data_IF_096413802916
#
_entry.id   IF_096413802916
#
_cell.length_a   1.000
_cell.length_b   1.000
_cell.length_c   1.000
_cell.angle_alpha   90.00
_cell.angle_beta   90.00
_cell.angle_gamma   90.00
#
_symmetry.space_group_name_H-M   'P 1'
#
loop_
_entity.id
_entity.type
_entity.pdbx_description
1 polymer ?
#
# COMPACT_ATOMS: atom_id res chain seq x y z
N UNK A 1 -1.35 -0.69 -4.79
CA UNK A 1 -0.49 -1.19 -3.97
C UNK A 1 -1.28 -2.71 -3.69
N UNK A 2 -0.56 -3.47 -4.23
CA UNK A 2 -1.05 -5.16 -3.43
C UNK A 2 -1.16 -5.49 -2.10
N UNK A 3 -1.15 -4.33 -1.00
CA UNK A 3 -0.75 -4.35 0.24
C UNK A 3 -1.55 -5.38 1.16
N UNK A 4 -2.76 -5.81 0.57
CA UNK A 4 -3.37 -7.11 1.20
C UNK A 4 -2.98 -8.49 1.02
N UNK A 5 -2.44 -8.43 -0.43
CA UNK A 5 -1.72 -9.61 -0.54
C UNK A 5 -0.73 -9.66 -0.30
N UNK A 6 0.14 -8.58 0.01
CA UNK A 6 1.42 -8.68 0.59
C UNK A 6 1.17 -8.71 2.11
N UNK A 7 0.50 -8.58 2.98
CA UNK A 7 0.48 -8.71 4.24
C UNK A 7 -0.34 -10.23 4.34
N UNK A 8 -1.24 -10.63 3.63
CA UNK A 8 -1.52 -11.89 3.34
C UNK A 8 -0.42 -13.30 2.77
N UNK A 9 0.45 -12.59 2.40
CA UNK A 9 1.80 -13.61 2.38
C UNK A 9 2.38 -13.17 3.48
N UNK A 10 2.74 -12.38 4.20
CA UNK A 10 3.64 -12.31 5.66
C UNK A 10 2.70 -12.87 6.95
N UNK A 11 1.61 -12.53 7.17
CA UNK A 11 0.73 -13.03 8.26
C UNK A 11 0.92 -14.46 8.79
N UNK A 12 0.39 -15.28 7.54
CA UNK A 12 0.68 -16.77 7.57
C UNK A 12 1.55 -17.43 7.94
N UNK A 13 2.93 -16.89 8.07
CA UNK A 13 4.71 -17.00 8.24
C UNK A 13 4.91 -16.46 9.32
N UNK A 14 4.09 -15.88 10.44
CA UNK A 14 4.36 -15.28 11.74
C UNK A 14 4.20 -17.04 12.15
N UNK A 15 4.47 -16.51 13.68
CA UNK A 15 4.76 -17.42 14.70
C UNK A 15 3.31 -18.38 15.15
N UNK A 16 2.96 -19.74 14.85
CA UNK A 16 1.69 -20.43 14.68
C UNK A 16 1.42 -20.46 16.22
N UNK A 17 2.46 -20.12 17.34
CA UNK A 17 1.69 -20.44 18.84
C UNK A 17 1.35 -18.61 19.25
N UNK A 18 1.57 -18.02 18.59
CA UNK A 18 1.29 -16.23 18.59
C UNK A 18 0.02 -16.22 18.04
N UNK A 19 -0.11 -16.49 16.70
CA UNK A 19 -0.92 -16.15 15.58
C UNK A 19 -1.28 -17.56 15.00
N UNK A 20 -2.62 -18.39 15.18
CA UNK A 20 -2.54 -19.42 14.97
C UNK A 20 -3.88 -19.47 13.28
N UNK A 21 -4.54 -18.06 13.57
CA UNK A 21 -5.16 -17.85 12.33
C UNK A 21 -5.51 -16.53 11.77
N UNK A 22 -5.57 -16.24 10.64
CA UNK A 22 -5.88 -15.24 9.94
C UNK A 22 -6.99 -15.28 8.68
N UNK A 23 -7.60 -14.62 8.79
CA UNK A 23 -9.11 -13.87 7.96
C UNK A 23 -8.45 -12.77 6.65
N UNK A 24 -9.15 -13.26 5.62
CA UNK A 24 -8.23 -11.97 4.50
C UNK A 24 -9.85 -12.37 3.99
N UNK A 25 -10.32 -10.78 3.81
CA UNK A 25 -11.60 -10.21 3.01
C UNK A 25 -11.75 -9.21 2.08
N UNK A 26 -11.64 -9.88 0.55
CA UNK A 26 -11.72 -8.94 -0.66
C UNK A 26 -12.85 -8.92 -1.37
N UNK A 27 -13.38 -7.83 -1.24
CA UNK A 27 -14.49 -7.64 -2.01
C UNK A 27 -15.74 -8.44 -1.64
N UNK A 28 -16.17 -9.46 -2.53
CA UNK A 28 -17.52 -10.43 -1.79
C UNK A 28 -16.87 -11.67 -1.09
N UNK A 29 -15.75 -12.21 -0.83
CA UNK A 29 -14.79 -13.33 -0.46
C UNK A 29 -14.10 -13.26 0.65
N UNK A 30 -14.07 -13.68 1.86
CA UNK A 30 -13.40 -14.29 2.44
C UNK A 30 -12.68 -15.57 2.66
N UNK A 31 -11.74 -15.74 2.98
CA UNK A 31 -10.86 -16.69 3.43
C UNK A 31 -10.32 -16.88 4.92
N UNK A 32 -9.82 -17.84 5.25
CA UNK A 32 -10.17 -18.53 6.62
C UNK A 32 -8.28 -19.32 6.56
N UNK A 33 -7.46 -18.94 6.81
CA UNK A 33 -6.22 -19.79 7.06
C UNK A 33 -6.12 -20.24 8.87
N UNK A 34 -6.00 -21.44 8.46
CA UNK A 34 -5.83 -22.17 10.01
C UNK A 34 -4.22 -22.97 9.87
N UNK A 35 -3.16 -22.34 10.39
CA UNK A 35 -2.02 -22.92 10.17
C UNK A 35 -1.77 -24.19 11.32
N UNK A 36 -2.37 -24.46 12.18
CA UNK A 36 -2.62 -25.83 12.89
C UNK A 36 -3.28 -27.10 12.15
N UNK A 37 -3.79 -26.59 11.28
CA UNK A 37 -4.54 -27.39 10.44
C UNK A 37 -3.86 -27.63 9.11
N UNK A 38 -3.38 -26.37 8.89
CA UNK A 38 -2.78 -25.99 6.79
C UNK A 38 -3.81 -26.08 6.62
N UNK A 39 -4.94 -25.37 6.67
CA UNK A 39 -5.97 -25.78 5.55
C UNK A 39 -6.41 -24.05 5.57
N UNK A 40 -7.32 -23.79 4.19
CA UNK A 40 -8.06 -22.42 3.67
C UNK A 40 -8.98 -23.01 3.29
N UNK A 41 -9.87 -22.01 4.24
CA UNK A 41 -11.54 -22.63 3.81
C UNK A 41 -12.29 -20.67 3.16
N UNK A 42 -12.38 -21.03 2.20
CA UNK A 42 -13.47 -19.82 1.33
C UNK A 42 -14.90 -20.01 1.63
N UNK A 43 -15.27 -18.37 1.79
CA UNK A 43 -16.65 -17.92 2.14
C UNK A 43 -17.12 -17.12 1.16
N UNK A 44 -18.20 -17.50 0.86
CA UNK A 44 -18.85 -16.55 -0.57
C UNK A 44 -19.80 -15.70 0.13
N UNK A 45 -20.01 -14.23 0.15
CA UNK A 45 -20.92 -12.97 0.84
C UNK A 45 -20.30 -12.06 1.52
N UNK A 46 -21.14 -12.04 3.00
CA UNK A 46 -20.72 -11.24 4.07
C UNK A 46 -20.31 -12.83 5.09
N UNK A 47 -20.40 -13.62 5.12
CA UNK A 47 -20.50 -14.70 6.13
C UNK A 47 -18.70 -15.21 6.99
N UNK A 48 -18.23 -14.45 6.53
CA UNK A 48 -16.67 -14.78 7.31
C UNK A 48 -16.77 -14.39 8.49
N UNK A 49 -17.87 -13.41 9.20
CA UNK A 49 -17.86 -13.17 10.92
C UNK A 49 -18.01 -14.19 11.64
N UNK A 50 -19.32 -14.76 11.18
CA UNK A 50 -19.48 -15.64 12.24
C UNK A 50 -18.56 -17.11 12.63
N UNK A 51 -17.92 -17.17 11.56
CA UNK A 51 -16.95 -18.27 11.93
C UNK A 51 -15.19 -17.83 12.67
N UNK A 52 -15.00 -16.47 12.33
CA UNK A 52 -14.17 -15.44 13.23
C UNK A 52 -14.90 -15.65 14.70
N UNK A 53 -15.90 -15.30 14.47
CA UNK A 53 -16.44 -15.21 16.27
C UNK A 53 -16.76 -16.38 16.93
N UNK A 54 -17.32 -17.43 15.98
CA UNK A 54 -16.89 -18.85 16.82
C UNK A 54 -15.30 -19.22 17.07
N UNK A 55 -14.42 -18.88 16.51
CA UNK A 55 -13.25 -19.16 16.97
C UNK A 55 -12.48 -18.06 18.01
N UNK A 56 -12.98 -16.43 17.73
CA UNK A 56 -12.73 -15.82 19.09
C UNK A 56 -13.73 -15.96 20.32
N UNK A 57 -14.72 -16.73 20.55
CA UNK A 57 -15.36 -17.22 21.31
C UNK A 57 -14.86 -18.44 22.20
N UNK A 58 -14.20 -19.10 20.93
CA UNK A 58 -13.14 -20.35 22.09
C UNK A 58 -11.52 -20.05 22.30
N UNK A 59 -11.57 -18.87 22.59
CA UNK A 59 -10.21 -18.47 22.80
C UNK A 59 -8.91 -18.58 21.73
N UNK A 60 -9.62 -18.64 20.85
CA UNK A 60 -8.53 -18.65 19.42
C UNK A 60 -8.05 -17.59 19.23
N UNK A 61 -7.12 -17.36 19.04
CA UNK A 61 -6.19 -16.13 18.68
C UNK A 61 -6.37 -16.09 17.29
N UNK A 62 -6.48 -14.81 16.61
CA UNK A 62 -6.23 -14.69 14.97
C UNK A 62 -5.77 -13.12 14.76
N UNK A 63 -6.15 -12.44 13.39
CA UNK A 63 -6.07 -11.58 12.95
C UNK A 63 -6.68 -11.70 11.52
N UNK A 64 -7.40 -10.47 11.37
CA UNK A 64 -7.90 -9.96 10.06
C UNK A 64 -7.32 -9.08 9.19
N UNK A 65 -7.48 -9.49 8.11
CA UNK A 65 -6.87 -8.46 7.10
C UNK A 65 -8.28 -7.68 5.90
N UNK A 66 -8.55 -7.06 6.42
CA UNK A 66 -9.74 -6.75 5.67
C UNK A 66 -9.67 -5.36 4.20
N UNK A 67 -9.67 -6.05 3.22
CA UNK A 67 -9.03 -5.72 1.65
C UNK A 67 -10.01 -4.76 1.11
N UNK A 68 -10.51 -3.78 1.45
CA UNK A 68 -11.29 -2.30 1.09
C UNK A 68 -11.06 -2.29 -0.06
N UNK A 69 -9.96 -2.43 -0.65
CA UNK A 69 -9.85 -2.09 -2.21
C UNK A 69 -11.07 -2.09 -3.30
N UNK A 70 -11.56 -3.28 -3.03
CA UNK A 70 -12.70 -4.32 -4.02
C UNK A 70 -13.69 -4.06 -3.15
N UNK A 71 -13.75 -3.92 -1.68
CA UNK A 71 -15.26 -4.09 -1.04
C UNK A 71 -15.84 -2.46 -1.31
N UNK A 72 -17.43 -2.72 -1.78
CA UNK A 72 -18.15 -1.75 -1.88
C UNK A 72 -18.80 -1.62 -0.35
N UNK A 73 -18.32 -2.36 0.98
CA UNK A 73 -19.28 -2.05 2.13
C UNK A 73 -18.02 -1.78 3.17
N UNK A 74 -18.85 -1.24 3.88
CA UNK A 74 -17.81 -1.40 5.54
C UNK A 74 -17.44 -2.69 6.09
N UNK A 75 -16.51 -2.95 7.01
CA UNK A 75 -16.65 -4.14 7.51
C UNK A 75 -18.05 -4.52 8.35
N UNK A 76 -17.98 -5.80 8.46
CA UNK A 76 -19.83 -5.92 8.98
C UNK A 76 -19.36 -5.47 10.73
N UNK A 77 -20.51 -4.90 11.56
CA UNK A 77 -20.37 -4.59 12.81
C UNK A 77 -19.92 -5.54 13.99
N UNK A 78 -19.27 -5.52 14.63
CA UNK A 78 -18.45 -6.16 15.57
C UNK A 78 -16.91 -6.77 15.23
N UNK A 79 -16.98 -6.75 14.12
CA UNK A 79 -15.17 -6.62 13.51
C UNK A 79 -14.09 -5.55 13.87
N UNK A 80 -13.04 -5.48 14.12
CA UNK A 80 -12.61 -7.13 14.67
C UNK A 80 -13.00 -7.80 16.04
N UNK A 81 -13.35 -8.92 15.56
CA UNK A 81 -13.89 -10.00 16.89
C UNK A 81 -13.18 -9.88 18.58
N UNK A 82 -13.14 -10.28 19.89
CA UNK A 82 -12.60 -10.05 21.03
C UNK A 82 -11.05 -10.86 20.93
N UNK A 83 -10.48 -10.32 21.11
CA UNK A 83 -9.12 -10.84 21.21
C UNK A 83 -8.31 -11.19 19.61
N UNK A 84 -9.09 -10.98 18.70
CA UNK A 84 -8.20 -10.75 17.23
C UNK A 84 -7.87 -9.07 17.24
N UNK A 85 -6.68 -9.25 16.23
CA UNK A 85 -6.38 -7.87 15.46
C UNK A 85 -6.89 -7.65 14.54
N UNK A 86 -6.94 -6.30 13.62
CA UNK A 86 -7.22 -6.30 12.19
C UNK A 86 -6.34 -5.04 11.85
N UNK A 87 -6.21 -5.45 10.43
CA UNK A 87 -5.79 -3.87 9.37
C UNK A 87 -6.33 -4.10 8.20
N UNK A 88 -7.31 -2.72 8.11
CA UNK A 88 -7.92 -2.33 6.49
C UNK A 88 -6.67 -1.37 6.02
N UNK A 89 -6.82 -2.47 4.56
CA UNK A 89 -6.19 -1.97 3.65
C UNK A 89 -7.09 -1.07 2.49
N UNK A 90 -6.99 0.00 2.57
CA UNK A 90 -7.79 1.21 2.27
C UNK A 90 -7.13 1.32 0.62
N UNK A 91 -8.18 1.96 -0.18
CA UNK A 91 -7.27 2.80 -1.39
C UNK A 91 -6.27 3.37 -0.70
N UNK A 92 -5.36 4.80 -1.64
CA UNK A 92 -4.92 5.65 -1.33
C UNK A 92 -6.08 6.85 -1.93
N UNK A 93 -6.54 6.68 -0.75
CA UNK A 93 -8.18 8.34 -0.77
C UNK A 93 -8.20 8.55 1.15
N UNK A 94 -7.52 9.94 0.76
CA UNK A 94 -8.15 10.36 2.08
C UNK A 94 -9.06 10.27 2.85
N UNK A 95 -10.67 10.40 2.07
CA UNK A 95 -11.30 10.65 3.08
C UNK A 95 -12.13 9.29 3.29
N UNK A 96 -11.72 8.22 2.63
CA UNK A 96 -11.67 6.63 3.00
C UNK A 96 -10.87 6.33 4.20
N UNK A 97 -9.46 6.89 4.21
CA UNK A 97 -9.05 6.76 5.08
C UNK A 97 -9.64 7.46 6.77
N UNK A 98 -9.78 8.33 6.45
CA UNK A 98 -10.26 9.19 7.82
C UNK A 98 -11.75 8.73 8.02
N UNK A 99 -12.11 8.31 7.27
CA UNK A 99 -13.82 8.05 7.96
C UNK A 99 -13.32 6.23 8.30
N UNK A 100 -12.73 5.49 7.98
CA UNK A 100 -12.10 4.46 8.59
C UNK A 100 -11.45 4.78 10.00
N UNK A 101 -10.51 5.33 9.93
CA UNK A 101 -10.15 5.84 10.79
C UNK A 101 -10.76 6.07 12.01
N UNK A 102 -11.80 7.41 12.02
CA UNK A 102 -12.65 7.73 12.58
C UNK A 102 -13.30 6.88 13.25
N UNK A 103 -14.12 5.84 12.38
CA UNK A 103 -15.41 4.73 12.50
C UNK A 103 -14.64 3.85 13.35
N UNK A 104 -13.47 3.33 13.29
CA UNK A 104 -12.57 1.94 14.02
C UNK A 104 -11.62 2.28 14.94
N UNK A 105 -11.97 3.97 15.45
CA UNK A 105 -10.58 4.43 16.31
C UNK A 105 -9.14 3.72 15.89
N UNK A 106 -8.76 4.00 14.14
CA UNK A 106 -7.85 2.67 14.00
C UNK A 106 -6.51 3.66 14.00
N UNK A 107 -5.47 3.12 14.92
CA UNK A 107 -3.97 3.71 14.18
C UNK A 107 -3.55 3.58 12.97
N UNK A 108 -3.01 4.74 12.37
CA UNK A 108 -3.07 5.26 10.92
C UNK A 108 -1.26 4.41 11.12
N UNK A 109 -1.27 3.09 10.18
CA UNK A 109 0.11 2.47 9.68
C UNK A 109 0.39 3.10 8.42
N UNK A 110 1.94 3.88 8.54
CA UNK A 110 2.44 3.80 7.03
C UNK A 110 3.44 3.17 7.05
N UNK A 111 3.51 2.81 6.00
CA UNK A 111 4.65 1.92 5.27
C UNK A 111 5.41 2.24 3.88
N UNK A 112 6.35 1.91 4.43
CA UNK A 112 7.91 2.22 3.16
C UNK A 112 6.74 1.37 1.99
N UNK A 113 7.41 2.52 0.44
CA UNK A 113 7.40 1.42 -0.56
C UNK A 113 8.48 0.64 -0.41
N UNK A 114 7.85 -0.10 -1.47
CA UNK A 114 9.16 -1.28 -1.41
C UNK A 114 10.58 -0.48 -2.41
N UNK A 115 12.01 -1.28 -1.87
CA UNK A 115 13.36 -0.64 -2.24
C UNK A 115 13.43 -1.30 -3.07
N UNK A 116 14.46 -0.69 -3.80
CA UNK A 116 15.06 -1.33 -5.76
C UNK A 116 15.48 -2.57 -5.39
N UNK A 117 15.78 -3.22 -3.95
CA UNK A 117 16.38 -4.57 -4.15
C UNK A 117 14.58 -5.23 -4.15
N UNK A 118 14.02 -4.54 -3.09
CA UNK A 118 12.61 -5.35 -3.01
C UNK A 118 11.97 -5.58 -4.68
N UNK A 119 11.83 -4.57 -5.33
CA UNK A 119 11.01 -4.57 -6.29
C UNK A 119 12.09 -5.17 -7.54
N UNK A 120 13.40 -5.70 -7.28
CA UNK A 120 14.39 -6.34 -8.21
C UNK A 120 14.04 -7.86 -7.91
N UNK A 121 13.94 -7.93 -6.94
CA UNK A 121 13.84 -9.46 -6.22
C UNK A 121 11.75 -10.07 -6.84
N UNK A 122 11.49 -9.13 -6.92
CA UNK A 122 9.68 -9.15 -7.32
C UNK A 122 9.97 -9.39 -9.26
N UNK A 123 10.88 -8.80 -9.90
CA UNK A 123 10.96 -9.06 -11.52
C UNK A 123 11.70 -10.32 -11.46
N UNK A 124 12.55 -10.91 -10.87
CA UNK A 124 13.49 -12.11 -10.60
C UNK A 124 12.33 -13.20 -10.42
N UNK A 125 11.38 -12.99 -9.61
CA UNK A 125 10.60 -13.97 -9.17
C UNK A 125 9.43 -14.09 -10.15
N UNK A 126 8.79 -13.20 -11.17
CA UNK A 126 7.72 -12.72 -11.93
C UNK A 126 8.31 -13.36 -13.20
N UNK A 127 9.65 -13.27 -13.36
CA UNK A 127 10.09 -14.27 -14.82
C UNK A 127 11.03 -15.26 -14.75
N UNK A 128 10.63 -15.91 -13.69
CA UNK A 128 11.79 -16.90 -12.66
C UNK A 128 11.77 -18.46 -14.04
N UNK A 129 11.03 -18.13 -14.92
CA UNK A 129 10.83 -19.76 -15.68
C UNK A 129 11.39 -19.29 -17.22
N UNK A 130 12.17 -17.35 -17.07
CA UNK A 130 12.29 -17.00 -18.21
C UNK A 130 14.22 -17.41 -18.22
N UNK A 131 14.91 -17.45 -19.33
CA UNK A 131 15.81 -17.42 -19.69
C UNK A 131 16.67 -15.97 -19.11
N UNK A 132 18.11 -16.15 -18.36
CA UNK A 132 18.25 -15.24 -17.95
C UNK A 132 18.82 -13.72 -18.21
N UNK A 133 18.74 -13.51 -19.55
CA UNK A 133 18.59 -12.38 -20.05
C UNK A 133 17.37 -11.44 -20.38
N UNK A 134 16.40 -12.47 -20.56
CA UNK A 134 15.38 -11.90 -20.40
C UNK A 134 15.00 -11.12 -18.93
N UNK A 135 15.41 -12.01 -18.08
CA UNK A 135 15.19 -11.15 -16.90
C UNK A 135 15.67 -10.06 -16.43
N UNK A 136 17.33 -10.44 -17.05
CA UNK A 136 17.90 -8.92 -17.25
C UNK A 136 16.90 -7.63 -17.84
N UNK A 137 16.63 -7.52 -19.13
CA UNK A 137 16.50 -6.57 -19.81
C UNK A 137 14.97 -6.28 -18.74
N UNK A 138 14.12 -6.97 -18.65
CA UNK A 138 13.06 -7.10 -17.95
C UNK A 138 12.78 -5.86 -16.79
N UNK A 139 14.05 -6.08 -16.30
CA UNK A 139 14.63 -5.87 -14.97
C UNK A 139 15.14 -3.95 -15.28
N UNK A 140 15.64 -4.08 -16.46
CA UNK A 140 16.45 -2.89 -17.14
C UNK A 140 15.40 -2.10 -17.64
N UNK A 141 14.37 -2.26 -17.80
CA UNK A 141 13.13 -1.70 -18.37
C UNK A 141 12.42 -1.14 -17.02
N UNK A 142 11.81 -1.85 -15.93
CA UNK A 142 11.48 -1.56 -14.71
C UNK A 142 12.33 -0.87 -13.89
N UNK A 143 13.53 -1.02 -13.57
CA UNK A 143 14.26 0.39 -13.30
C UNK A 143 14.19 1.25 -14.05
N UNK A 144 14.47 1.70 -15.22
CA UNK A 144 14.09 2.67 -15.95
C UNK A 144 12.94 3.25 -15.44
N UNK A 145 11.84 2.76 -15.68
CA UNK A 145 10.36 3.48 -15.17
C UNK A 145 10.37 4.25 -13.34
N UNK A 146 10.59 2.96 -12.71
CA UNK A 146 11.09 3.37 -11.74
C UNK A 146 11.83 4.63 -11.20
N UNK A 147 13.37 4.86 -11.74
CA UNK A 147 13.62 5.99 -11.71
C UNK A 147 12.96 7.21 -12.27
N UNK A 148 11.96 6.88 -12.54
CA UNK A 148 11.27 8.31 -13.66
C UNK A 148 9.82 8.58 -12.72
N UNK A 149 9.63 7.24 -11.81
CA UNK A 149 8.19 7.27 -11.05
C UNK A 149 8.47 6.90 -9.64
N UNK A 150 9.41 6.47 -8.88
CA UNK A 150 9.67 5.86 -7.77
C UNK A 150 9.10 4.14 -7.84
N UNK A 151 9.26 3.75 -6.66
CA UNK A 151 9.08 1.80 -6.45
C UNK A 151 7.81 1.71 -6.68
N UNK A 152 6.81 2.55 -7.17
CA UNK A 152 5.62 2.53 -7.07
C UNK A 152 4.85 1.18 -8.16
N UNK A 153 5.16 0.21 -7.96
CA UNK A 153 4.38 -0.80 -8.37
C UNK A 153 3.15 -0.82 -9.49
N UNK A 154 2.33 -0.26 -8.89
CA UNK A 154 1.63 0.28 -9.97
C UNK A 154 1.52 0.58 -11.29
N UNK A 155 2.56 1.21 -11.61
CA UNK A 155 2.93 2.11 -11.93
C UNK A 155 4.36 1.62 -12.84
N UNK A 156 5.01 1.04 -12.40
CA UNK A 156 6.71 0.45 -12.99
C UNK A 156 6.47 -0.64 -13.30
N UNK A 157 5.47 -1.58 -13.46
CA UNK A 157 5.66 -3.23 -14.37
C UNK A 157 4.56 -3.12 -15.09
N UNK A 158 3.49 -2.12 -15.45
CA UNK A 158 3.04 -1.98 -16.94
C UNK A 158 3.43 -0.46 -17.84
N UNK A 159 3.53 -1.03 -19.02
CA UNK A 159 4.09 0.02 -20.16
C UNK A 159 3.09 1.12 -20.18
N UNK A 160 1.56 0.78 -20.08
CA UNK A 160 0.80 1.63 -20.16
C UNK A 160 0.57 2.55 -19.09
N UNK A 161 0.22 1.78 -17.44
CA UNK A 161 0.48 2.35 -16.49
C UNK A 161 1.13 3.64 -16.61
N UNK A 162 2.55 3.35 -16.80
CA UNK A 162 3.78 3.94 -16.12
C UNK A 162 3.45 5.33 -17.75
N UNK A 163 3.64 5.12 -18.82
CA UNK A 163 3.03 6.55 -19.42
C UNK A 163 1.52 7.25 -19.07
N UNK A 164 1.05 6.71 -18.59
CA UNK A 164 -0.66 7.18 -18.35
C UNK A 164 0.27 7.99 -16.94
N UNK A 165 1.07 7.31 -16.24
CA UNK A 165 1.47 8.08 -14.61
C UNK A 165 1.94 9.56 -14.97
N UNK A 166 3.10 9.24 -16.13
CA UNK A 166 4.14 10.59 -16.69
C UNK A 166 3.45 11.24 -17.24
N UNK A 167 2.05 11.44 -18.06
CA UNK A 167 1.53 12.35 -18.44
C UNK A 167 0.13 12.47 -17.49
N UNK A 168 0.08 12.19 -16.01
CA UNK A 168 -0.64 12.75 -15.26
C UNK A 168 0.31 13.87 -14.86
N UNK A 169 1.52 13.09 -14.13
CA UNK A 169 2.80 14.04 -13.68
C UNK A 169 2.67 15.62 -14.47
N UNK A 170 2.58 15.29 -15.68
CA UNK A 170 3.28 16.22 -16.14
C UNK A 170 2.29 17.61 -16.19
N UNK A 171 1.04 17.32 -16.63
CA UNK A 171 -0.14 17.62 -16.39
C UNK A 171 -0.55 18.52 -15.04
N UNK A 172 0.02 18.15 -14.02
CA UNK A 172 -0.03 18.34 -12.69
C UNK A 172 0.61 19.30 -12.44
N UNK A 173 1.85 19.36 -12.79
CA UNK A 173 2.81 20.40 -12.83
C UNK A 173 2.89 21.47 -13.91
N UNK A 174 2.30 21.48 -15.37
CA UNK A 174 2.03 22.23 -16.39
C UNK A 174 0.26 23.05 -15.44
N UNK A 175 -0.48 22.36 -14.54
CA UNK A 175 -1.58 22.96 -14.52
C UNK A 175 -1.21 23.71 -12.96
N UNK A 176 -0.06 23.63 -12.14
CA UNK A 176 -0.23 24.06 -10.35
C UNK A 176 0.62 25.52 -11.43
N UNK A 177 0.08 26.49 -9.98
CA UNK A 177 0.97 27.45 -9.23
C UNK A 177 2.23 27.81 -8.96
N UNK A 178 3.07 28.36 -9.00
CA UNK A 178 4.05 28.46 -8.25
C UNK A 178 4.08 28.36 -6.98
N UNK A 179 3.01 28.77 -5.94
CA UNK A 179 3.20 28.73 -4.39
C UNK A 179 2.87 27.44 -4.37
N UNK A 180 2.02 26.23 -5.27
CA UNK A 180 1.51 24.74 -5.39
C UNK A 180 2.68 23.90 -5.50
N UNK A 181 3.65 24.27 -6.48
CA UNK A 181 4.96 23.80 -6.16
C UNK A 181 5.82 24.01 -5.52
N UNK A 182 6.03 25.23 -5.24
CA UNK A 182 6.91 25.58 -3.97
C UNK A 182 5.76 24.20 -2.37
N UNK A 183 5.18 24.22 -2.26
CA UNK A 183 4.79 23.78 -1.45
C UNK A 183 5.03 22.36 -1.15
N UNK A 184 4.70 21.95 -2.50
CA UNK A 184 5.35 20.06 -2.57
C UNK A 184 7.00 20.05 -2.93
N UNK A 185 7.64 20.85 -3.26
CA UNK A 185 9.24 21.11 -2.75
C UNK A 185 9.74 21.38 -1.65
N UNK A 186 8.11 21.73 -0.39
CA UNK A 186 8.59 21.68 0.83
C UNK A 186 9.16 20.25 1.28
N UNK A 187 10.05 19.60 1.15
CA UNK A 187 10.59 18.35 1.91
C UNK A 187 11.19 18.50 2.99
N UNK A 188 10.35 17.70 4.05
CA UNK A 188 11.06 17.40 5.01
C UNK A 188 9.62 18.01 6.37
N UNK A 189 8.62 18.42 5.64
CA UNK A 189 7.45 18.79 6.48
C UNK A 189 6.62 17.37 6.84
N UNK A 190 6.42 17.40 8.25
CA UNK A 190 5.88 15.93 8.70
C UNK A 190 4.34 16.44 8.40
N UNK A 191 4.09 14.78 7.36
CA UNK A 191 2.42 14.88 6.75
C UNK A 191 1.59 15.45 7.06
N UNK A 192 1.76 17.08 6.10
CA UNK A 192 0.15 18.23 5.89
C UNK A 192 -0.51 17.35 5.19
N UNK A 193 -1.82 17.15 5.76
CA UNK A 193 -2.89 16.32 5.11
C UNK A 193 -3.24 17.00 3.94
N UNK A 194 -2.51 17.92 3.09
CA UNK A 194 -2.64 18.38 1.36
C UNK A 194 -2.97 16.90 0.44
N UNK A 195 -4.14 16.76 0.26
CA UNK A 195 -4.89 15.88 -0.62
C UNK A 195 -5.23 16.46 -1.47
N UNK A 196 -4.11 17.07 -2.09
CA UNK A 196 -4.67 17.46 -3.61
C UNK A 196 -4.33 16.68 -4.17
N UNK A 197 -4.90 16.64 -5.37
CA UNK A 197 -4.98 15.91 -6.95
C UNK A 197 -3.46 16.21 -6.95
N UNK A 198 -2.34 17.21 -6.74
CA UNK A 198 -1.61 17.36 -7.18
C UNK A 198 -0.32 16.82 -6.14
N UNK A 199 -0.42 16.34 -5.14
CA UNK A 199 0.50 15.62 -4.25
C UNK A 199 0.24 13.92 -4.42
N UNK A 200 -0.93 13.63 -4.09
CA UNK A 200 -1.01 11.95 -5.11
C UNK A 200 0.02 11.85 -6.64
N UNK A 201 0.27 13.31 -7.52
CA UNK A 201 0.57 13.34 -8.58
C UNK A 201 1.78 13.18 -8.19
N UNK A 202 2.45 13.71 -7.40
CA UNK A 202 4.46 14.30 -7.65
C UNK A 202 5.13 13.97 -6.31
N UNK A 203 4.15 13.19 -5.21
CA UNK A 203 4.95 13.05 -3.79
C UNK A 203 4.22 11.90 -3.60
N UNK A 204 5.56 11.14 -2.72
CA UNK A 204 5.49 9.87 -2.03
C UNK A 204 5.62 10.23 -0.31
N UNK A 205 4.72 9.12 0.49
CA UNK A 205 5.07 9.07 1.88
C UNK A 205 6.24 8.10 2.27
N UNK A 206 7.22 8.82 2.82
CA UNK A 206 7.99 7.75 3.96
C UNK A 206 8.56 8.01 5.19
N UNK A 207 8.12 6.43 5.86
CA UNK A 207 8.63 6.43 7.21
C UNK A 207 10.16 6.90 7.53
N UNK A 208 9.96 7.93 8.21
CA UNK A 208 11.69 8.42 9.12
C UNK A 208 12.01 8.21 10.26
N UNK A 209 12.73 7.22 11.07
CA UNK A 209 13.11 7.29 12.22
C UNK A 209 13.94 8.46 12.29
N UNK A 210 13.13 9.35 13.34
CA UNK A 210 14.11 10.12 14.28
C UNK A 210 15.02 9.84 15.62
N UNK A 211 16.09 10.70 15.90
CA UNK A 211 17.38 10.27 16.98
C UNK A 211 16.60 9.44 18.35
N UNK A 212 14.75 9.73 18.51
CA UNK A 212 14.23 9.15 19.48
C UNK A 212 13.63 8.12 19.49
N UNK A 213 13.61 7.45 18.44
CA UNK A 213 13.10 6.26 17.99
C UNK A 213 11.39 6.62 17.99
N UNK A 214 11.20 7.60 17.72
CA UNK A 214 10.08 8.57 16.96
C UNK A 214 9.95 7.98 15.43
N UNK A 215 8.91 7.24 15.14
CA UNK A 215 8.87 7.34 13.50
C UNK A 215 7.82 8.49 13.60
N UNK A 216 8.03 9.35 12.16
CA UNK A 216 7.00 9.94 11.43
C UNK A 216 6.74 10.26 10.44
N UNK A 217 5.87 9.97 9.79
CA UNK A 217 5.63 10.29 7.84
C UNK A 217 6.13 11.54 7.59
N UNK A 218 6.96 11.52 6.34
CA UNK A 218 7.93 12.67 5.96
C UNK A 218 7.28 12.89 4.05
N UNK A 219 6.86 13.15 3.87
CA UNK A 219 6.42 13.59 2.12
C UNK A 219 8.01 14.00 1.87
N UNK A 220 8.26 13.47 0.40
CA UNK A 220 9.26 12.95 -0.87
C UNK A 220 8.73 13.16 -1.98
N UNK A 221 9.69 14.04 -2.78
CA UNK A 221 9.24 13.82 -4.35
C UNK A 221 9.78 12.13 -4.81
N UNK A 222 8.31 11.75 -5.40
CA UNK A 222 8.12 10.29 -6.05
C UNK A 222 9.62 9.87 -6.63
N UNK A 223 10.41 10.81 -7.29
CA UNK A 223 11.64 10.51 -8.16
C UNK A 223 12.90 11.74 -8.32
N UNK A 224 13.55 11.34 -8.20
CA UNK A 224 14.95 12.52 -8.78
C UNK A 224 14.55 13.36 -10.16
N UNK A 225 13.94 12.21 -10.78
CA UNK A 225 13.40 12.88 -12.06
C UNK A 225 12.39 13.97 -12.43
N UNK A 226 11.15 14.01 -11.58
CA UNK A 226 9.67 14.41 -11.01
C UNK A 226 10.26 15.84 -10.18
N UNK A 227 11.39 15.68 -9.21
CA UNK A 227 11.50 16.93 -8.56
C UNK A 227 12.50 17.79 -9.85
N UNK A 228 13.62 17.03 -10.99
CA UNK A 228 13.83 17.94 -11.59
C UNK A 228 12.53 18.42 -12.77
N UNK A 229 11.77 18.18 -13.22
CA UNK A 229 10.33 18.76 -13.64
C UNK A 229 9.66 19.83 -13.03
N UNK A 230 9.64 18.82 -11.75
CA UNK A 230 8.73 20.39 -10.37
C UNK A 230 9.25 21.11 -10.67
N UNK A 231 10.79 21.48 -10.44
CA UNK A 231 11.92 22.51 -9.95
C UNK A 231 11.96 23.44 -11.36
N UNK A 232 11.66 22.81 -12.99
CA UNK A 232 11.71 23.71 -14.12
C UNK A 232 10.52 24.28 -14.55
N UNK A 233 9.51 23.43 -13.89
CA UNK A 233 7.96 24.08 -14.52
C UNK A 233 7.78 25.08 -12.97
N UNK A 234 8.26 25.28 -12.09
CA UNK A 234 8.53 26.33 -10.65
C UNK A 234 9.01 27.51 -11.33
N UNK A 235 10.12 27.66 -12.09
CA UNK A 235 11.15 28.61 -12.10
C UNK A 235 10.63 29.01 -13.27
N UNK A 236 9.41 28.93 -14.26
CA UNK A 236 8.86 28.95 -15.46
C UNK A 236 7.68 29.83 -15.03
N UNK A 237 7.07 29.81 -14.14
CA UNK A 237 6.27 30.59 -13.17
C UNK A 237 6.72 31.69 -12.16
#
# INVERSE_FOLDING_TARGET
MAAGSYLLYQLPHCDVEKLPMVAYVIGSQSFLFDKNTKTVSTYRGDPGIDVVNIFSLRGVKGYCIYDATLAFFLPAAGLPCRGWGMIVVTPPDKNEYERWAKKMDATAIVTNCPEENDVRAMCIWMKRNRPLQEQAEYWREVRGRMNNVGPILRFIFGKQAYDDRIKACQQAVGGSTASELERNLGIGCCYSSNDSDLSRKLVRVVRVRRGNNIESPLNLLISPHLERETLSGWRMK
#
